data_IF_898620151900
#
_entry.id   IF_898620151900
#
_cell.length_a   1.000
_cell.length_b   1.000
_cell.length_c   1.000
_cell.angle_alpha   90.00
_cell.angle_beta   90.00
_cell.angle_gamma   90.00
#
_symmetry.space_group_name_H-M   'P 1'
#
loop_
_entity.id
_entity.type
_entity.pdbx_description
1 polymer ?
#
# COMPACT_ATOMS: atom_id res chain seq x y z
N UNK A 1 -18.48 -12.05 3.03
CA UNK A 1 -18.99 -11.49 4.30
C UNK A 1 -19.11 -9.92 4.34
N UNK A 2 -19.90 -9.41 5.11
CA UNK A 2 -20.39 -7.87 4.88
C UNK A 2 -19.37 -7.04 6.38
N UNK A 3 -18.97 -6.23 6.43
CA UNK A 3 -18.41 -5.36 7.32
C UNK A 3 -19.09 -5.72 8.50
N UNK A 4 -20.93 -5.88 8.87
CA UNK A 4 -21.87 -5.79 9.86
C UNK A 4 -21.90 -7.20 9.99
N UNK A 5 -21.58 -8.36 8.97
CA UNK A 5 -21.44 -9.96 9.60
C UNK A 5 -20.07 -9.80 10.84
N UNK A 6 -19.28 -9.53 10.07
CA UNK A 6 -17.84 -9.43 11.27
C UNK A 6 -18.29 -9.05 12.28
N UNK A 7 -18.81 -7.69 11.99
CA UNK A 7 -19.07 -7.21 13.36
C UNK A 7 -19.68 -7.80 14.43
N UNK A 8 -21.09 -8.60 13.94
CA UNK A 8 -22.19 -9.51 14.80
C UNK A 8 -21.36 -10.77 15.51
N UNK A 9 -20.33 -11.25 14.16
CA UNK A 9 -19.76 -12.63 14.75
C UNK A 9 -18.69 -13.05 15.75
N UNK A 10 -17.71 -11.76 15.32
CA UNK A 10 -16.46 -11.73 16.01
C UNK A 10 -16.16 -11.26 17.38
N UNK A 11 -15.43 -12.23 18.03
CA UNK A 11 -14.45 -11.88 19.37
C UNK A 11 -13.39 -10.81 19.07
N UNK A 12 -12.75 -11.09 18.27
CA UNK A 12 -11.23 -10.14 17.81
C UNK A 12 -11.71 -9.68 16.62
N UNK A 13 -11.46 -7.95 16.24
CA UNK A 13 -11.88 -7.45 14.80
C UNK A 13 -9.93 -6.43 14.97
N UNK A 14 -9.95 -6.87 13.71
CA UNK A 14 -8.18 -6.37 13.32
C UNK A 14 -8.93 -5.58 12.11
N UNK A 15 -8.51 -4.61 12.13
CA UNK A 15 -8.28 -3.01 11.13
C UNK A 15 -6.98 -2.84 10.35
N UNK A 16 -7.18 -3.71 9.17
CA UNK A 16 -6.04 -3.16 7.85
C UNK A 16 -6.45 -2.45 6.90
N UNK A 17 -7.31 -1.36 7.00
CA UNK A 17 -8.18 -0.94 5.70
C UNK A 17 -6.80 0.35 5.28
N UNK A 18 -6.68 1.54 4.00
CA UNK A 18 -6.14 2.10 4.04
C UNK A 18 -7.05 3.46 5.10
N UNK A 19 -6.35 4.21 5.14
CA UNK A 19 -7.57 5.46 5.57
C UNK A 19 -7.69 6.30 4.20
N UNK A 20 -8.76 6.40 3.74
CA UNK A 20 -9.78 6.90 2.81
C UNK A 20 -10.62 7.84 2.99
N UNK A 21 -10.81 9.23 2.56
CA UNK A 21 -11.54 10.43 3.25
C UNK A 21 -12.40 10.76 2.31
N UNK A 22 -13.17 10.65 1.71
CA UNK A 22 -14.24 10.49 0.79
C UNK A 22 -15.83 11.15 1.35
N UNK A 23 -16.57 12.14 0.26
CA UNK A 23 -17.70 12.04 0.95
C UNK A 23 -19.02 10.55 0.59
N UNK A 24 -18.54 9.99 -0.30
CA UNK A 24 -19.10 8.48 0.05
C UNK A 24 -18.94 7.73 1.36
N UNK A 25 -19.93 7.24 1.52
CA UNK A 25 -19.34 6.08 3.00
C UNK A 25 -19.44 5.24 2.38
N UNK A 26 -19.37 4.69 1.13
CA UNK A 26 -18.87 2.95 0.99
C UNK A 26 -17.20 3.33 0.65
N UNK A 27 -16.81 4.09 0.63
CA UNK A 27 -15.74 4.15 -0.32
C UNK A 27 -15.27 5.29 1.16
N UNK A 28 -15.68 5.48 2.02
CA UNK A 28 -14.39 6.69 3.25
C UNK A 28 -14.65 5.40 4.64
N UNK A 29 -13.39 5.79 4.69
CA UNK A 29 -12.71 4.59 6.47
C UNK A 29 -12.54 5.12 7.16
N UNK A 30 -11.87 6.64 7.02
CA UNK A 30 -12.67 7.99 8.37
C UNK A 30 -13.47 7.55 9.51
N UNK A 31 -13.05 7.16 10.49
CA UNK A 31 -13.87 6.73 11.58
C UNK A 31 -14.88 5.63 11.62
N UNK A 32 -14.67 4.77 10.65
CA UNK A 32 -15.04 3.56 10.50
C UNK A 32 -15.49 2.28 11.53
N UNK A 33 -14.57 2.73 12.59
CA UNK A 33 -14.96 2.32 13.70
C UNK A 33 -15.82 3.02 14.72
N UNK A 34 -16.90 3.76 14.45
CA UNK A 34 -17.67 4.60 15.44
C UNK A 34 -18.78 4.35 16.13
N UNK A 35 -19.31 4.93 17.05
CA UNK A 35 -20.67 4.45 17.99
C UNK A 35 -21.72 3.42 17.21
N UNK A 36 -21.91 3.39 15.65
CA UNK A 36 -22.63 2.59 15.25
C UNK A 36 -22.42 1.19 14.72
N UNK A 37 -20.86 1.39 14.23
CA UNK A 37 -19.70 0.33 14.21
C UNK A 37 -20.31 -0.80 15.47
N UNK A 38 -19.68 0.22 16.93
CA UNK A 38 -19.51 -0.81 17.87
C UNK A 38 -20.92 -1.52 18.40
N UNK A 39 -22.20 -0.75 18.09
CA UNK A 39 -23.09 -1.12 18.51
C UNK A 39 -23.61 -2.17 17.83
N UNK A 40 -23.09 -2.57 17.25
CA UNK A 40 -23.10 -3.95 15.92
C UNK A 40 -22.52 -5.24 16.58
N UNK A 41 -21.17 -4.30 17.32
CA UNK A 41 -20.09 -5.90 17.77
C UNK A 41 -20.83 -6.46 18.71
N UNK A 42 -20.11 -8.22 19.11
CA UNK A 42 -20.67 -8.17 20.42
C UNK A 42 -20.22 -7.64 21.08
N UNK A 43 -20.76 -7.99 22.68
CA UNK A 43 -20.29 -7.51 23.97
C UNK A 43 -18.48 -8.22 24.24
N UNK A 44 -18.11 -7.76 24.89
CA UNK A 44 -16.63 -7.83 25.13
C UNK A 44 -15.79 -7.82 24.23
N UNK A 45 -16.06 -7.68 23.01
CA UNK A 45 -15.51 -7.52 21.58
C UNK A 45 -13.27 -7.07 21.79
N UNK A 46 -13.37 -7.47 21.41
CA UNK A 46 -11.37 -6.57 21.39
C UNK A 46 -11.10 -6.17 19.92
N UNK A 47 -11.06 -4.73 20.23
CA UNK A 47 -10.97 -4.16 18.74
C UNK A 47 -8.74 -4.02 18.55
N UNK A 48 -8.74 -4.02 16.96
CA UNK A 48 -7.03 -4.50 16.79
C UNK A 48 -7.19 -3.26 16.14
N UNK A 49 -6.17 -2.31 16.03
CA UNK A 49 -5.86 -1.09 15.28
C UNK A 49 -3.92 -0.91 14.82
N UNK A 50 -3.91 -1.58 13.82
CA UNK A 50 -2.08 -1.84 13.18
C UNK A 50 -2.47 -0.70 12.06
N UNK A 51 -3.27 -0.10 11.41
CA UNK A 51 -3.13 0.66 10.21
C UNK A 51 -3.14 1.57 10.11
N UNK A 52 -3.84 2.84 10.60
CA UNK A 52 -4.15 4.68 11.32
C UNK A 52 -5.32 4.85 12.03
N UNK A 53 -4.47 5.74 13.12
CA UNK A 53 -5.11 6.58 13.67
C UNK A 53 -6.38 6.65 13.35
N UNK A 54 -7.12 7.97 12.39
CA UNK A 54 -8.22 7.91 12.08
C UNK A 54 -9.30 7.27 11.72
N UNK A 55 -8.95 5.75 11.96
CA UNK A 55 -9.88 4.47 11.25
C UNK A 55 -10.99 4.60 12.70
N UNK A 56 -10.36 4.64 13.80
CA UNK A 56 -11.10 4.86 15.00
C UNK A 56 -11.87 6.09 15.57
N UNK A 57 -13.18 6.02 16.19
CA UNK A 57 -13.54 7.10 16.99
C UNK A 57 -13.52 7.13 17.94
N UNK A 58 -12.40 7.45 18.75
CA UNK A 58 -11.74 7.82 19.74
C UNK A 58 -12.87 8.26 20.97
N UNK A 59 -13.89 9.16 21.03
CA UNK A 59 -14.65 9.23 21.62
C UNK A 59 -16.00 7.64 21.83
N UNK A 60 -15.74 7.57 20.20
CA UNK A 60 -16.98 6.44 20.42
C UNK A 60 -16.17 5.02 21.68
N UNK A 61 -14.89 4.76 20.87
CA UNK A 61 -13.99 3.79 21.58
C UNK A 61 -13.92 4.25 23.13
N UNK A 62 -13.36 5.03 23.63
CA UNK A 62 -13.40 5.25 25.20
C UNK A 62 -14.82 4.84 25.77
N UNK A 63 -15.95 5.30 24.96
CA UNK A 63 -17.19 5.11 25.62
C UNK A 63 -17.81 3.94 25.66
N UNK A 64 -17.62 3.03 24.60
CA UNK A 64 -17.36 1.81 24.59
C UNK A 64 -16.36 0.87 25.63
N UNK A 65 -15.27 1.36 25.78
CA UNK A 65 -14.82 0.61 26.62
C UNK A 65 -14.89 0.59 28.27
N UNK A 66 -15.01 1.92 28.73
CA UNK A 66 -16.36 2.43 29.75
C UNK A 66 -17.28 1.51 30.35
N UNK A 67 -18.15 1.39 29.28
CA UNK A 67 -19.38 0.51 28.98
C UNK A 67 -18.66 -1.25 29.32
N UNK A 68 -17.67 -1.68 29.03
CA UNK A 68 -17.53 -2.68 28.65
C UNK A 68 -17.70 -3.37 27.61
N UNK A 69 -18.75 -2.33 26.24
CA UNK A 69 -18.85 -3.47 24.75
C UNK A 69 -17.24 -3.54 24.29
N UNK A 70 -16.73 -2.81 24.45
CA UNK A 70 -14.97 -3.13 23.94
C UNK A 70 -14.54 -3.60 25.16
N UNK A 71 -13.84 -4.78 25.28
CA UNK A 71 -12.88 -4.84 26.67
C UNK A 71 -11.63 -5.02 26.43
N UNK A 72 -11.03 -4.52 24.97
CA UNK A 72 -9.43 -3.86 24.93
C UNK A 72 -9.48 -3.75 23.53
N UNK A 73 -8.86 -2.41 23.65
CA UNK A 73 -8.80 -1.80 22.20
C UNK A 73 -6.73 -1.75 22.26
N UNK A 74 -6.22 -2.35 21.30
CA UNK A 74 -4.80 -2.34 21.02
C UNK A 74 -4.85 -1.36 19.78
N UNK A 75 -3.60 -1.03 19.69
CA UNK A 75 -3.03 0.28 18.64
C UNK A 75 -1.53 0.59 18.89
N UNK A 76 -1.02 0.03 17.30
CA UNK A 76 0.35 0.88 16.89
C UNK A 76 0.41 2.59 16.24
N UNK A 77 -0.89 2.93 16.36
CA UNK A 77 -0.70 4.41 15.71
C UNK A 77 -1.52 5.04 17.27
N UNK A 78 -0.92 5.31 18.63
CA UNK A 78 -1.60 5.66 19.82
C UNK A 78 -1.38 7.69 19.26
N UNK A 79 -2.95 8.39 19.96
CA UNK A 79 -2.66 9.79 19.75
C UNK A 79 -3.11 9.73 21.25
N UNK A 80 -2.84 11.04 21.74
CA UNK A 80 -2.87 11.70 22.91
C UNK A 80 -3.76 11.35 23.73
N UNK A 81 -4.96 11.55 23.06
CA UNK A 81 -6.43 11.01 23.70
C UNK A 81 -6.35 9.02 24.00
N UNK A 82 -6.00 8.59 22.93
CA UNK A 82 -5.97 7.09 23.00
C UNK A 82 -5.16 6.08 23.88
N UNK A 83 -4.04 6.93 23.88
CA UNK A 83 -2.58 6.56 24.58
C UNK A 83 -3.40 6.68 26.13
N UNK A 84 -4.34 7.31 26.40
CA UNK A 84 -3.87 7.75 27.91
C UNK A 84 -5.94 7.02 28.62
N UNK A 85 -6.45 5.78 27.41
CA UNK A 85 -7.49 5.55 27.83
C UNK A 85 -7.26 4.50 28.76
N UNK A 86 -8.35 4.11 29.85
CA UNK A 86 -8.55 3.17 30.41
C UNK A 86 -9.10 1.75 29.58
N UNK A 87 -8.35 0.68 29.26
CA UNK A 87 -8.49 -0.96 28.08
C UNK A 87 -7.73 -0.81 27.34
N UNK A 88 -6.93 1.07 27.16
CA UNK A 88 -6.00 0.70 25.40
C UNK A 88 -4.96 -0.11 25.72
N UNK A 89 -4.27 -0.45 24.78
CA UNK A 89 -2.95 -1.18 24.82
C UNK A 89 -2.12 -0.56 23.81
N UNK A 90 -1.49 0.46 24.16
CA UNK A 90 -0.79 1.49 23.02
C UNK A 90 0.86 0.64 23.08
N UNK A 91 1.11 0.32 21.36
CA UNK A 91 2.54 -0.09 21.42
C UNK A 91 2.85 0.84 20.69
N UNK A 92 4.49 0.66 19.89
CA UNK A 92 5.15 1.67 19.52
C UNK A 92 4.74 1.14 18.33
N UNK A 93 4.82 1.97 16.82
CA UNK A 93 4.93 1.29 15.66
C UNK A 93 6.61 0.83 15.40
N UNK A 94 6.42 -0.47 14.96
CA UNK A 94 7.37 -1.23 15.14
C UNK A 94 7.32 -2.10 13.75
N UNK A 95 6.40 -2.48 13.43
CA UNK A 95 6.15 -3.29 12.58
C UNK A 95 7.17 -3.55 10.70
N UNK A 96 7.74 -2.73 10.77
CA UNK A 96 8.81 -2.59 9.56
C UNK A 96 10.20 -1.79 10.17
N UNK A 97 10.72 -2.02 11.67
CA UNK A 97 11.29 -0.75 12.02
C UNK A 97 12.35 -1.68 12.92
N UNK A 98 12.67 -2.98 12.98
CA UNK A 98 13.69 -3.71 13.39
C UNK A 98 15.43 -3.64 12.41
N UNK A 99 16.11 -3.53 13.36
CA UNK A 99 17.39 -3.77 12.41
C UNK A 99 17.40 -4.72 11.25
N UNK A 100 17.26 -5.53 11.58
CA UNK A 100 17.64 -6.60 10.39
C UNK A 100 16.28 -5.77 9.39
N UNK A 101 15.25 -5.15 9.28
CA UNK A 101 14.11 -4.85 8.11
C UNK A 101 14.98 -3.94 7.85
N UNK A 102 15.48 -2.85 8.47
CA UNK A 102 16.32 -1.92 7.83
C UNK A 102 17.10 -1.99 7.23
N UNK A 103 17.71 -3.03 7.74
CA UNK A 103 19.32 -3.71 6.72
C UNK A 103 18.95 -3.82 5.27
N UNK A 104 17.78 -5.42 5.39
CA UNK A 104 17.19 -5.44 4.19
C UNK A 104 16.68 -4.82 2.94
N UNK A 105 16.12 -3.66 4.13
CA UNK A 105 15.26 -2.49 3.15
C UNK A 105 16.28 -1.74 2.36
N UNK A 106 17.39 -1.51 3.00
CA UNK A 106 18.42 -0.32 2.75
C UNK A 106 18.97 -1.38 1.52
N UNK A 107 19.82 -1.98 1.47
CA UNK A 107 20.32 -3.00 0.74
C UNK A 107 19.21 -3.62 -0.60
N UNK A 108 17.76 -3.71 -0.38
CA UNK A 108 16.96 -4.05 -1.44
C UNK A 108 16.85 -3.01 -1.72
N UNK A 109 16.91 -1.91 -1.74
CA UNK A 109 16.49 -0.41 -2.48
C UNK A 109 18.11 -0.55 -3.09
N UNK A 110 19.46 -0.47 -2.58
CA UNK A 110 20.17 -0.19 -3.50
C UNK A 110 20.44 -1.27 -4.82
N UNK A 111 20.28 -2.40 -4.37
CA UNK A 111 20.29 -3.53 -5.33
C UNK A 111 19.07 -3.15 -6.68
N UNK A 112 17.87 -2.32 -5.74
CA UNK A 112 16.79 -2.39 -7.14
C UNK A 112 17.21 -0.66 -7.96
N UNK A 113 17.22 -0.09 -7.40
CA UNK A 113 17.86 1.12 -7.99
C UNK A 113 19.63 1.09 -9.15
N UNK A 114 20.26 -0.06 -8.69
CA UNK A 114 21.28 -0.48 -9.17
C UNK A 114 20.72 -1.27 -10.44
N UNK A 115 20.33 -2.13 -10.39
CA UNK A 115 19.69 -2.76 -11.50
C UNK A 115 18.47 -1.96 -12.80
N UNK A 116 17.86 -0.72 -11.88
CA UNK A 116 17.53 -0.31 -12.70
C UNK A 116 18.39 0.70 -13.72
N UNK A 117 19.29 1.63 -12.98
CA UNK A 117 20.38 2.33 -13.37
C UNK A 117 21.70 1.93 -14.57
N UNK A 118 21.56 0.62 -14.07
CA UNK A 118 22.70 -0.65 -14.95
C UNK A 118 21.82 -1.18 -16.41
N UNK A 119 20.83 -1.69 -16.03
CA UNK A 119 19.95 -2.50 -16.98
C UNK A 119 18.25 -2.55 -17.29
N UNK A 120 18.22 -0.61 -16.58
CA UNK A 120 16.78 -0.31 -16.99
C UNK A 120 15.28 -1.39 -16.58
N UNK A 121 16.04 -2.28 -15.56
CA UNK A 121 14.93 -3.03 -15.12
C UNK A 121 13.88 -2.56 -13.83
N UNK A 122 12.46 -2.69 -13.54
CA UNK A 122 12.34 -2.02 -12.78
C UNK A 122 11.29 -3.29 -11.44
N UNK A 123 11.25 -3.10 -10.66
CA UNK A 123 11.15 -4.03 -9.39
C UNK A 123 10.45 -3.10 -8.09
N UNK A 124 8.98 -3.90 -7.64
CA UNK A 124 8.47 -2.98 -6.59
C UNK A 124 8.10 -1.41 -6.96
N UNK A 125 7.72 -1.38 -8.39
CA UNK A 125 7.47 0.30 -8.04
C UNK A 125 6.34 0.21 -8.14
N UNK A 126 5.98 1.68 -7.63
CA UNK A 126 4.84 1.99 -6.90
C UNK A 126 3.73 2.57 -8.40
N UNK A 127 4.45 3.17 -8.74
CA UNK A 127 4.18 3.61 -9.97
C UNK A 127 3.86 3.19 -11.22
N UNK A 128 4.96 2.51 -11.89
CA UNK A 128 5.07 1.73 -13.37
C UNK A 128 5.15 0.07 -13.04
N UNK A 129 5.23 -0.72 -13.84
CA UNK A 129 5.04 -1.90 -14.19
C UNK A 129 6.08 -2.53 -13.73
N UNK A 130 6.83 -3.62 -13.10
CA UNK A 130 7.65 -4.30 -13.19
C UNK A 130 7.58 -5.01 -14.22
N UNK A 131 9.15 -5.05 -14.57
CA UNK A 131 9.58 -5.33 -16.52
C UNK A 131 11.16 -5.66 -15.31
N UNK A 132 11.25 -6.69 -16.19
CA UNK A 132 12.44 -8.06 -16.11
C UNK A 132 13.24 -7.64 -17.66
N UNK A 133 13.93 -7.18 -18.60
CA UNK A 133 14.94 -7.26 -19.44
C UNK A 133 15.95 -8.36 -19.42
N UNK A 134 16.42 -8.26 -18.28
CA UNK A 134 17.66 -8.80 -17.88
C UNK A 134 18.68 -8.07 -18.10
N UNK A 135 19.96 -8.36 -18.13
CA UNK A 135 21.02 -7.70 -18.28
C UNK A 135 21.23 -6.92 -19.23
N UNK A 136 21.56 -6.23 -19.82
CA UNK A 136 21.87 -5.33 -21.01
C UNK A 136 23.27 -6.56 -21.50
N UNK A 137 22.99 -7.04 -22.89
CA UNK A 137 23.83 -7.81 -23.13
C UNK A 137 24.28 -6.77 -24.43
N UNK A 138 23.61 -5.70 -25.19
CA UNK A 138 23.61 -4.74 -26.25
C UNK A 138 24.52 -3.55 -26.48
N UNK A 139 24.94 -3.34 -27.24
CA UNK A 139 25.61 -2.16 -26.96
C UNK A 139 24.91 -0.89 -26.33
N UNK A 140 23.76 -0.95 -26.63
CA UNK A 140 23.03 0.16 -25.95
C UNK A 140 21.53 -0.22 -25.50
N UNK A 141 20.99 0.56 -24.30
CA UNK A 141 19.82 0.36 -24.50
C UNK A 141 18.67 1.31 -24.03
N UNK A 142 18.01 1.36 -24.76
CA UNK A 142 16.74 2.99 -24.57
C UNK A 142 15.79 2.29 -22.92
N UNK A 143 15.51 3.29 -22.91
CA UNK A 143 14.21 2.71 -21.94
C UNK A 143 13.68 3.80 -21.45
N UNK A 144 11.99 3.94 -22.38
CA UNK A 144 11.06 5.07 -21.87
C UNK A 144 9.72 4.45 -21.49
N UNK A 145 9.71 5.67 -20.33
CA UNK A 145 8.41 6.06 -19.22
C UNK A 145 7.47 6.69 -19.96
N UNK A 146 6.51 6.44 -20.40
CA UNK A 146 5.45 7.14 -21.35
C UNK A 146 4.02 7.35 -20.81
N UNK A 147 3.20 7.50 -21.19
CA UNK A 147 1.75 7.15 -21.12
C UNK A 147 1.24 5.67 -21.38
N UNK A 148 0.46 5.46 -20.90
CA UNK A 148 -0.46 4.37 -21.88
C UNK A 148 -1.50 4.60 -22.63
N UNK A 149 -1.16 5.03 -23.95
CA UNK A 149 -1.74 5.45 -25.53
C UNK A 149 -1.79 4.84 -26.21
N UNK A 150 -2.94 4.75 -27.34
CA UNK A 150 -2.56 4.15 -28.17
C UNK A 150 -1.29 4.95 -29.21
N UNK A 151 -0.49 3.83 -29.91
CA UNK A 151 0.21 4.10 -30.99
C UNK A 151 1.75 4.49 -30.64
N UNK A 152 2.07 4.46 -28.92
CA UNK A 152 3.25 4.59 -28.73
C UNK A 152 4.33 3.27 -28.64
N UNK A 153 4.27 2.59 -29.50
CA UNK A 153 5.44 2.03 -29.47
C UNK A 153 5.76 2.24 -31.47
N UNK A 154 4.84 2.16 -32.15
CA UNK A 154 4.68 2.74 -33.67
C UNK A 154 5.47 3.92 -33.81
N UNK A 155 5.44 5.05 -32.89
CA UNK A 155 6.22 5.87 -32.90
C UNK A 155 7.68 5.81 -32.39
N UNK A 156 7.87 4.86 -31.48
CA UNK A 156 9.29 4.70 -30.80
C UNK A 156 10.16 3.42 -32.34
N UNK A 157 9.30 2.49 -32.93
CA UNK A 157 9.96 1.73 -33.44
C UNK A 157 10.51 2.17 -35.18
N UNK A 158 9.33 3.39 -35.49
CA UNK A 158 9.34 4.13 -36.59
C UNK A 158 10.53 5.12 -36.14
N UNK A 159 10.86 5.77 -34.96
CA UNK A 159 12.08 6.42 -34.86
C UNK A 159 13.47 5.90 -35.21
N UNK A 160 13.61 4.56 -34.79
CA UNK A 160 14.38 4.45 -34.82
C UNK A 160 14.50 3.26 -36.17
N UNK A 161 13.50 2.86 -37.02
CA UNK A 161 13.73 2.79 -38.28
C UNK A 161 14.16 3.90 -39.34
N UNK A 162 13.95 4.79 -38.82
CA UNK A 162 14.38 6.22 -39.60
C UNK A 162 15.82 6.89 -39.41
N UNK A 163 16.34 6.20 -38.23
CA UNK A 163 17.72 6.35 -38.00
C UNK A 163 18.25 5.16 -38.62
N UNK A 164 17.85 4.44 -39.36
CA UNK A 164 18.60 2.66 -39.83
C UNK A 164 18.86 1.77 -38.11
N UNK A 165 18.82 2.40 -37.61
CA UNK A 165 18.75 1.73 -36.08
C UNK A 165 17.80 0.41 -36.18
N UNK A 166 18.51 -0.82 -35.35
CA UNK A 166 18.00 -2.28 -35.51
C UNK A 166 17.72 -1.64 -34.14
N UNK A 167 16.45 -3.14 -33.86
CA UNK A 167 16.05 -3.65 -32.68
C UNK A 167 16.44 -4.84 -32.27
N UNK A 168 17.10 -5.18 -31.54
CA UNK A 168 17.27 -6.44 -31.56
C UNK A 168 16.32 -7.36 -30.38
N UNK A 169 15.55 -6.25 -29.27
CA UNK A 169 14.68 -6.92 -28.38
C UNK A 169 13.92 -5.63 -28.16
N UNK A 170 12.28 -6.10 -27.78
CA UNK A 170 11.63 -4.80 -27.06
C UNK A 170 10.93 -5.33 -25.97
N UNK A 171 10.75 -4.77 -24.81
CA UNK A 171 9.76 -5.31 -24.13
C UNK A 171 8.75 -4.07 -23.65
N UNK A 172 7.62 -4.16 -23.63
CA UNK A 172 6.68 -3.11 -23.05
C UNK A 172 5.49 -3.89 -22.74
N UNK A 173 5.52 -2.82 -20.98
CA UNK A 173 4.62 -3.23 -20.34
C UNK A 173 3.82 -2.04 -19.31
N UNK A 174 2.69 -2.20 -19.26
CA UNK A 174 1.86 -1.03 -18.90
C UNK A 174 1.10 -1.42 -17.36
N UNK A 175 0.72 -0.30 -16.29
CA UNK A 175 -0.02 -0.23 -14.64
C UNK A 175 -0.52 0.95 -14.67
N UNK A 176 -1.98 0.58 -15.61
CA UNK A 176 -2.70 1.67 -15.53
C UNK A 176 -2.47 3.00 -16.67
N UNK A 177 -2.48 3.95 -16.18
CA UNK A 177 -2.22 4.81 -17.10
C UNK A 177 -1.32 5.04 -17.78
N UNK A 178 0.13 4.37 -17.49
CA UNK A 178 1.45 4.76 -17.46
C UNK A 178 2.05 3.37 -17.66
N UNK A 179 2.88 3.77 -19.06
CA UNK A 179 3.47 2.48 -19.79
C UNK A 179 5.28 2.36 -19.36
N UNK A 180 6.00 1.16 -19.28
CA UNK A 180 7.56 1.54 -19.63
C UNK A 180 7.62 0.52 -20.41
N UNK A 181 8.98 0.96 -21.71
CA UNK A 181 9.12 -0.05 -22.73
C UNK A 181 10.89 0.22 -22.86
N UNK A 182 11.26 -0.99 -22.82
CA UNK A 182 12.58 -1.36 -23.16
C UNK A 182 12.95 -2.01 -24.63
N UNK A 183 14.08 -1.11 -25.06
CA UNK A 183 14.57 -1.58 -26.62
C UNK A 183 15.76 -1.81 -26.44
N UNK A 184 16.51 -2.66 -27.01
CA UNK A 184 18.05 -3.23 -27.09
C UNK A 184 18.26 -3.11 -28.31
#
# INVERSE_FOLDING_TARGET
KTRDEIYANCDFITVHTPLVKNDDPDINTAKMINEAAIRKMKDGVVVLNFARDLLVDDEAMEAALKAGKVTKYVTDFPNPKSANMEGVIAIPHLGASTEESEDNCAVMAVNEVRDYLENGNIKNSVNYPALDAGICATESRVTVLHKNIPNMLTQFTGTFSALNINIENMVNKSRGDYAYTVLD
#
